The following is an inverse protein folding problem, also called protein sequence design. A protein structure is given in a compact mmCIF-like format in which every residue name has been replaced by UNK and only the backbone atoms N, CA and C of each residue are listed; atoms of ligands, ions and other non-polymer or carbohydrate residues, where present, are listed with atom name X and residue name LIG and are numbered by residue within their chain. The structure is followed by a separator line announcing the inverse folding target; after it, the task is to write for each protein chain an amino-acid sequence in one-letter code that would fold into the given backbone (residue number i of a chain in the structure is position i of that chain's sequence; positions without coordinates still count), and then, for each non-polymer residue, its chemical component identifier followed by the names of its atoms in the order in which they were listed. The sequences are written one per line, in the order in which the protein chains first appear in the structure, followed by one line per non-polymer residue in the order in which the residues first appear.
data_IF_954384304504
#
_entry.id   IF_954384304504
#
_cell.length_a   1.000
_cell.length_b   1.000
_cell.length_c   1.000
_cell.angle_alpha   90.00
_cell.angle_beta   90.00
_cell.angle_gamma   90.00
#
_symmetry.space_group_name_H-M   'P 1'
#
loop_
_entity.id
_entity.type
_entity.pdbx_description
1 polymer ?
#
# COMPACT_ATOMS: atom_id res chain seq x y z
N UNK A 1 28.48 30.08 -4.41
CA UNK A 1 28.80 30.92 -3.09
C UNK A 1 27.10 31.59 -3.07
N UNK A 2 27.25 31.27 -1.43
CA UNK A 2 26.30 31.76 -0.65
C UNK A 2 25.52 30.95 0.37
N UNK A 3 25.92 30.19 1.39
CA UNK A 3 24.83 29.39 2.05
C UNK A 3 24.53 30.59 3.08
N UNK A 4 23.29 30.08 3.58
CA UNK A 4 22.62 30.99 4.78
C UNK A 4 21.86 29.87 5.44
N UNK A 5 23.10 30.24 6.93
CA UNK A 5 22.88 29.84 7.68
C UNK A 5 21.93 30.74 9.13
N UNK A 6 21.10 30.32 9.63
CA UNK A 6 20.38 30.61 10.54
C UNK A 6 20.84 30.18 11.84
N UNK A 7 21.49 31.03 12.47
CA UNK A 7 21.64 30.73 13.81
C UNK A 7 20.33 31.12 15.04
N UNK A 8 20.24 29.71 15.58
CA UNK A 8 19.34 30.39 16.50
C UNK A 8 19.53 30.29 18.23
N UNK A 9 19.42 32.07 19.09
CA UNK A 9 19.96 32.28 19.58
C UNK A 9 20.13 31.76 21.19
N UNK A 10 21.14 31.25 21.85
CA UNK A 10 21.21 30.97 23.01
C UNK A 10 20.56 31.81 23.86
N UNK A 11 19.58 31.94 24.82
CA UNK A 11 18.96 32.23 26.50
C UNK A 11 19.82 31.23 27.34
N UNK A 12 21.19 31.84 28.02
CA UNK A 12 21.46 30.87 29.49
C UNK A 12 21.05 31.90 30.82
N UNK A 13 20.24 30.64 31.14
CA UNK A 13 20.13 31.36 32.99
C UNK A 13 20.70 29.98 33.41
N UNK A 14 21.73 30.22 34.51
CA UNK A 14 22.54 29.32 35.32
C UNK A 14 21.69 29.48 36.43
N UNK A 15 21.57 28.50 37.02
CA UNK A 15 21.10 28.11 38.60
C UNK A 15 21.70 26.61 38.74
N UNK A 16 22.35 26.76 39.69
CA UNK A 16 22.93 24.52 40.30
C UNK A 16 21.52 23.80 40.39
N UNK A 17 21.81 22.81 40.52
CA UNK A 17 21.89 22.04 41.34
C UNK A 17 21.63 20.50 40.79
N UNK A 18 22.54 19.36 41.26
CA UNK A 18 22.24 18.03 41.09
C UNK A 18 22.62 17.20 39.57
N UNK A 19 23.72 17.19 39.21
CA UNK A 19 23.67 15.82 38.19
C UNK A 19 23.35 14.63 38.42
N UNK A 20 21.99 14.12 37.71
CA UNK A 20 21.80 13.20 37.40
C UNK A 20 21.84 13.11 35.46
N UNK A 21 22.80 12.04 35.20
CA UNK A 21 22.71 11.76 34.10
C UNK A 21 21.86 11.19 32.85
N UNK A 22 20.71 11.97 32.75
CA UNK A 22 20.03 11.65 31.44
C UNK A 22 20.34 11.83 30.34
N UNK A 23 21.35 11.19 29.53
CA UNK A 23 21.73 11.07 28.40
C UNK A 23 20.30 10.70 27.15
N UNK A 24 19.46 11.43 27.26
CA UNK A 24 18.45 11.72 26.18
C UNK A 24 19.56 11.70 24.95
N UNK A 25 19.48 10.40 24.37
CA UNK A 25 19.92 10.25 23.06
C UNK A 25 18.41 10.36 22.31
N UNK A 26 18.43 12.05 22.14
CA UNK A 26 17.61 12.76 20.50
C UNK A 26 18.23 11.79 19.62
N UNK A 27 17.21 10.72 19.57
CA UNK A 27 17.50 10.24 18.03
C UNK A 27 16.99 11.42 17.26
N UNK A 28 17.90 11.38 16.24
CA UNK A 28 17.57 12.40 15.56
C UNK A 28 16.54 11.79 14.51
N UNK A 29 15.22 11.83 14.58
CA UNK A 29 14.22 11.71 13.29
C UNK A 29 14.45 11.73 12.35
N UNK A 30 15.58 11.13 11.79
CA UNK A 30 15.07 10.90 10.09
C UNK A 30 13.96 11.19 9.34
N UNK A 31 13.64 11.83 8.30
CA UNK A 31 12.60 12.41 7.86
C UNK A 31 12.97 12.02 6.54
N UNK A 32 12.51 10.85 5.63
CA UNK A 32 12.74 10.37 4.51
C UNK A 32 11.08 10.86 3.15
N UNK A 33 11.58 10.99 2.09
CA UNK A 33 10.29 11.41 1.33
C UNK A 33 11.28 10.87 0.01
N UNK A 34 11.09 9.53 -0.78
CA UNK A 34 11.13 9.11 -1.70
C UNK A 34 10.06 9.08 -2.85
N UNK A 35 10.21 9.75 -4.27
CA UNK A 35 9.43 9.09 -4.93
C UNK A 35 9.65 8.08 -5.97
N UNK A 36 9.01 6.84 -6.21
CA UNK A 36 9.07 5.87 -6.97
C UNK A 36 8.56 6.59 -8.21
N UNK A 37 8.55 6.71 -9.38
CA UNK A 37 8.45 7.40 -10.90
C UNK A 37 7.30 5.77 -11.45
N UNK A 38 6.52 5.98 -11.95
CA UNK A 38 5.73 4.56 -12.66
C UNK A 38 6.71 4.24 -13.91
N UNK A 39 7.17 4.84 -14.74
CA UNK A 39 8.10 4.43 -15.36
C UNK A 39 9.57 3.38 -15.35
N UNK A 40 9.83 3.93 -13.65
CA UNK A 40 11.20 2.85 -13.04
C UNK A 40 10.58 1.27 -12.77
N UNK A 41 8.84 1.18 -12.61
CA UNK A 41 9.04 0.00 -11.87
C UNK A 41 9.44 -0.83 -12.77
N UNK A 42 9.38 -2.23 -12.52
CA UNK A 42 9.29 -3.81 -13.77
C UNK A 42 8.62 -3.42 -14.36
N UNK A 43 8.14 -4.31 -15.24
CA UNK A 43 7.17 -4.74 -16.13
C UNK A 43 7.18 -5.97 -16.76
N UNK A 44 6.23 -6.82 -16.82
CA UNK A 44 6.27 -8.20 -17.38
C UNK A 44 5.20 -8.01 -18.85
N UNK A 45 5.62 -9.17 -20.09
CA UNK A 45 4.00 -8.92 -20.80
C UNK A 45 4.28 -10.50 -21.11
N UNK A 46 3.43 -10.89 -20.14
CA UNK A 46 3.17 -12.74 -20.63
C UNK A 46 2.04 -12.80 -21.86
N UNK A 47 1.37 -11.57 -22.98
CA UNK A 47 0.66 -12.09 -23.88
C UNK A 47 -1.02 -11.91 -23.27
N UNK A 48 -0.99 -12.87 -22.46
CA UNK A 48 -2.51 -12.98 -21.31
C UNK A 48 -2.17 -11.93 -20.18
N UNK A 49 -0.91 -11.31 -19.56
CA UNK A 49 -1.06 -10.73 -18.81
C UNK A 49 -0.16 -9.23 -18.64
N UNK A 50 -0.25 -8.14 -18.85
CA UNK A 50 0.67 -7.19 -18.39
C UNK A 50 0.50 -6.68 -16.90
N UNK A 51 2.10 -7.00 -16.57
CA UNK A 51 2.14 -6.50 -15.37
C UNK A 51 3.16 -5.32 -14.46
N UNK A 52 3.33 -4.45 -13.95
CA UNK A 52 3.82 -3.48 -13.42
C UNK A 52 4.81 -3.37 -12.28
N UNK A 53 5.65 -3.82 -11.83
CA UNK A 53 6.21 -4.39 -10.52
C UNK A 53 6.39 -3.12 -9.53
N UNK A 54 6.00 -2.63 -8.72
CA UNK A 54 6.34 -1.38 -7.63
C UNK A 54 7.70 -2.41 -6.81
N UNK A 55 8.01 -3.25 -6.67
CA UNK A 55 8.58 -3.95 -6.18
C UNK A 55 9.34 -5.51 -6.55
N UNK A 56 10.55 -5.63 -6.10
CA UNK A 56 11.26 -7.31 -7.18
C UNK A 56 10.09 -7.95 -6.80
N UNK A 57 9.93 -8.72 -7.89
CA UNK A 57 8.74 -10.01 -8.42
C UNK A 57 9.15 -10.76 -9.43
N UNK A 58 9.00 -12.12 -9.00
CA UNK A 58 9.40 -12.89 -10.07
C UNK A 58 10.77 -12.85 -10.99
N UNK A 59 10.50 -12.40 -11.95
CA UNK A 59 11.87 -12.25 -13.10
C UNK A 59 12.43 -10.87 -12.57
N UNK A 60 11.85 -10.06 -12.21
CA UNK A 60 12.23 -8.42 -11.81
C UNK A 60 13.12 -8.19 -10.75
N UNK A 61 14.22 -7.65 -10.58
CA UNK A 61 15.27 -7.71 -9.40
C UNK A 61 15.57 -6.37 -9.35
N UNK A 62 15.42 -5.55 -8.64
CA UNK A 62 16.02 -4.54 -7.94
C UNK A 62 16.47 -4.43 -6.54
N UNK A 63 17.56 -4.66 -6.07
CA UNK A 63 17.93 -4.54 -4.66
C UNK A 63 17.64 -3.15 -3.94
N UNK A 64 16.91 -2.18 -4.38
CA UNK A 64 16.93 -0.88 -3.68
C UNK A 64 15.17 -0.98 -3.97
N UNK A 65 14.37 -2.13 -4.26
CA UNK A 65 12.93 -2.14 -3.84
C UNK A 65 12.39 -3.65 -3.93
N UNK A 66 13.09 -3.98 -2.75
CA UNK A 66 13.03 -5.48 -2.15
C UNK A 66 11.38 -5.53 -1.48
N UNK A 67 11.52 -4.20 -0.83
CA UNK A 67 9.97 -4.33 0.37
C UNK A 67 10.10 -2.84 0.79
N UNK A 68 9.17 -2.51 1.19
CA UNK A 68 8.89 -0.85 2.15
C UNK A 68 8.45 -1.79 3.50
N UNK A 69 8.84 -1.21 4.63
CA UNK A 69 8.12 -1.97 5.98
C UNK A 69 8.18 -3.62 5.66
N UNK A 70 6.97 -4.00 5.79
CA UNK A 70 6.33 -4.95 5.64
C UNK A 70 5.13 -5.29 4.54
N UNK A 71 5.06 -4.41 3.74
CA UNK A 71 4.94 -4.26 2.41
C UNK A 71 5.88 -5.04 1.01
N UNK A 72 5.78 -6.04 0.60
CA UNK A 72 6.57 -6.96 -0.18
C UNK A 72 6.05 -7.03 -1.78
N UNK A 73 4.61 -6.68 -1.92
CA UNK A 73 4.65 -6.72 -3.40
C UNK A 73 3.44 -5.67 -3.80
N UNK A 74 3.14 -4.88 -4.95
CA UNK A 74 2.06 -4.09 -5.51
C UNK A 74 2.37 -4.52 -7.13
N UNK A 75 1.64 -5.20 -7.81
CA UNK A 75 1.99 -5.19 -9.05
C UNK A 75 0.65 -5.18 -9.19
N UNK A 76 0.64 -4.05 -10.44
CA UNK A 76 -0.64 -3.13 -11.11
C UNK A 76 -0.69 -4.46 -12.79
N UNK A 77 -1.63 -5.66 -12.43
CA UNK A 77 -1.92 -6.42 -13.31
C UNK A 77 -3.14 -6.36 -14.37
N UNK A 78 -2.93 -6.11 -15.73
CA UNK A 78 -4.05 -6.10 -16.88
C UNK A 78 -4.00 -8.01 -17.18
N UNK A 79 -5.10 -8.17 -16.96
CA UNK A 79 -5.31 -9.88 -17.39
C UNK A 79 -6.62 -9.93 -18.28
N UNK A 80 -6.15 -10.30 -19.16
CA UNK A 80 -6.63 -9.95 -21.05
C UNK A 80 -7.97 -11.13 -20.29
N UNK A 81 -9.22 -11.70 -21.44
CA UNK A 81 -10.09 -12.22 -21.25
C UNK A 81 -9.99 -13.62 -21.13
N UNK A 82 -10.19 -14.36 -20.38
CA UNK A 82 -10.06 -15.97 -19.86
C UNK A 82 -8.01 -16.25 -19.93
N UNK A 83 -7.50 -15.16 -19.69
CA UNK A 83 -6.23 -15.16 -19.20
C UNK A 83 -6.42 -15.82 -17.40
N UNK A 84 -5.76 -15.86 -16.72
CA UNK A 84 -5.52 -15.98 -14.93
C UNK A 84 -4.47 -17.25 -14.84
N UNK A 85 -3.98 -17.00 -13.41
CA UNK A 85 -3.10 -17.68 -12.73
C UNK A 85 -3.85 -19.37 -12.18
N UNK A 86 -3.19 -19.76 -13.08
CA UNK A 86 -3.91 -21.40 -12.59
C UNK A 86 -3.11 -21.96 -11.10
N UNK A 87 -3.49 -22.96 -10.73
CA UNK A 87 -3.48 -23.47 -9.22
C UNK A 87 -1.96 -23.22 -8.70
N UNK A 88 -1.60 -22.23 -7.42
CA UNK A 88 -0.49 -21.93 -7.26
C UNK A 88 -0.56 -21.98 -5.73
N UNK A 89 0.46 -22.32 -4.99
CA UNK A 89 0.71 -22.02 -3.32
C UNK A 89 1.44 -20.81 -3.18
N UNK A 90 0.90 -20.50 -1.79
CA UNK A 90 1.11 -19.30 -0.87
C UNK A 90 1.37 -19.78 0.43
N UNK A 91 2.37 -19.54 1.45
CA UNK A 91 2.53 -19.71 2.95
C UNK A 91 2.86 -18.45 3.31
N UNK A 92 2.05 -17.92 4.64
CA UNK A 92 2.68 -17.09 5.48
C UNK A 92 2.67 -15.25 4.37
N UNK A 93 1.69 -15.00 3.88
CA UNK A 93 1.74 -14.25 3.57
C UNK A 93 -0.10 -13.54 3.44
N UNK A 94 0.02 -12.02 3.70
CA UNK A 94 -1.28 -11.71 3.36
C UNK A 94 -1.72 -11.24 2.49
N UNK A 95 -2.62 -11.60 1.40
CA UNK A 95 -2.88 -11.23 -0.33
C UNK A 95 -3.73 -10.41 0.06
N UNK A 96 -4.06 -9.60 -0.92
CA UNK A 96 -5.30 -8.16 -0.60
C UNK A 96 -5.30 -7.94 -2.62
N UNK A 97 -6.41 -8.33 -2.76
CA UNK A 97 -6.99 -7.99 -4.33
C UNK A 97 -7.89 -6.77 -4.31
N UNK A 98 -7.54 -5.89 -5.15
CA UNK A 98 -8.34 -4.62 -5.40
C UNK A 98 -8.41 -4.79 -6.55
N UNK A 99 -9.57 -5.00 -6.99
CA UNK A 99 -10.64 -5.02 -8.73
C UNK A 99 -10.45 -3.22 -8.65
N UNK A 100 -10.03 -2.43 -9.85
CA UNK A 100 -10.65 -1.73 -10.51
C UNK A 100 -11.24 -1.32 -12.09
N UNK A 101 -11.38 -2.55 -12.78
CA UNK A 101 -12.05 -2.58 -13.77
C UNK A 101 -11.93 -4.04 -14.21
N UNK A 102 -13.18 -4.81 -14.99
CA UNK A 102 -13.48 -5.94 -14.91
C UNK A 102 -14.11 -6.59 -14.19
N UNK A 103 -13.40 -7.94 -13.61
CA UNK A 103 -13.83 -9.29 -12.72
C UNK A 103 -12.87 -9.77 -12.58
N UNK A 104 -12.43 -10.79 -11.35
CA UNK A 104 -11.39 -11.55 -11.20
C UNK A 104 -12.48 -12.68 -10.08
N UNK A 105 -12.77 -14.12 -11.18
CA UNK A 105 -12.59 -14.80 -10.22
C UNK A 105 -11.63 -15.67 -9.94
N UNK A 106 -12.11 -15.96 -8.37
CA UNK A 106 -11.13 -16.67 -7.26
C UNK A 106 -11.55 -18.04 -6.92
N UNK A 107 -10.76 -18.90 -7.17
CA UNK A 107 -11.33 -20.28 -6.52
C UNK A 107 -9.56 -20.82 -5.29
N UNK A 108 -9.94 -21.45 -4.34
CA UNK A 108 -9.10 -21.91 -3.09
C UNK A 108 -9.30 -23.03 -2.56
N UNK A 109 -7.84 -23.83 -1.82
CA UNK A 109 -8.10 -25.01 -1.42
C UNK A 109 -9.15 -25.07 0.19
N UNK A 110 -9.57 -23.79 0.52
CA UNK A 110 -10.09 -24.36 1.42
C UNK A 110 -12.02 -24.11 1.07
N UNK A 111 -11.76 -24.25 -0.43
CA UNK A 111 -13.53 -24.39 -1.27
C UNK A 111 -13.92 -22.86 -1.14
N UNK A 112 -13.29 -21.88 -1.00
CA UNK A 112 -13.90 -21.00 -1.58
C UNK A 112 -13.54 -20.76 -3.18
N UNK A 113 -15.02 -20.11 -3.55
CA UNK A 113 -15.07 -19.84 -5.58
C UNK A 113 -16.29 -18.80 -5.14
N UNK A 114 -15.46 -17.57 -5.45
CA UNK A 114 -15.88 -16.17 -5.66
C UNK A 114 -15.33 -15.30 -6.77
N UNK A 115 -16.28 -14.29 -6.93
CA UNK A 115 -15.68 -13.11 -8.02
C UNK A 115 -15.63 -11.64 -7.48
N UNK A 116 -14.70 -11.17 -7.35
CA UNK A 116 -14.02 -9.93 -7.05
C UNK A 116 -14.53 -9.19 -7.75
N UNK A 117 -15.24 -8.13 -7.33
CA UNK A 117 -15.78 -6.80 -8.42
C UNK A 117 -14.79 -5.48 -7.91
N UNK A 118 -15.04 -4.25 -8.90
CA UNK A 118 -14.58 -3.08 -8.62
C UNK A 118 -15.51 -2.93 -7.19
N UNK A 119 -14.91 -2.07 -6.20
CA UNK A 119 -15.32 -1.57 -5.29
C UNK A 119 -15.22 -2.98 -3.97
N UNK A 120 -14.64 -3.94 -4.61
CA UNK A 120 -14.21 -5.15 -3.43
C UNK A 120 -13.30 -4.69 -2.94
N UNK A 121 -12.80 -5.47 -1.79
CA UNK A 121 -11.70 -5.65 -1.52
C UNK A 121 -11.74 -7.19 -0.91
N UNK A 122 -10.65 -7.70 -1.49
CA UNK A 122 -10.97 -9.49 -1.17
C UNK A 122 -9.49 -9.54 -0.63
N UNK A 123 -9.32 -10.49 1.02
CA UNK A 123 -8.07 -10.58 1.49
C UNK A 123 -7.80 -12.08 1.62
N UNK A 124 -6.58 -12.60 0.88
CA UNK A 124 -6.58 -14.29 1.81
C UNK A 124 -5.53 -14.45 2.60
N UNK A 125 -5.80 -14.55 3.53
CA UNK A 125 -4.35 -15.27 4.91
C UNK A 125 -4.05 -16.13 3.97
N UNK A 126 -3.00 -16.74 3.91
CA UNK A 126 -2.03 -18.04 3.19
C UNK A 126 -1.76 -19.04 4.19
N UNK A 127 -1.70 -18.14 5.76
CA UNK A 127 -1.18 -18.84 6.66
C UNK A 127 -0.39 -20.30 6.43
N UNK A 128 -0.31 -21.19 6.78
CA UNK A 128 0.24 -22.52 6.75
C UNK A 128 0.46 -23.16 5.58
N UNK A 129 -0.34 -23.08 4.41
CA UNK A 129 -0.91 -23.41 3.18
C UNK A 129 -2.01 -22.94 2.65
N UNK A 130 -1.99 -22.32 1.86
CA UNK A 130 -3.28 -22.13 0.61
C UNK A 130 -2.54 -22.83 -0.65
N UNK A 131 -3.49 -23.12 -1.49
CA UNK A 131 -3.19 -23.47 -3.04
C UNK A 131 -4.62 -22.21 -3.47
N UNK A 132 -4.50 -21.82 -4.97
CA UNK A 132 -5.10 -20.98 -5.19
C UNK A 132 -5.02 -20.73 -6.39
N UNK A 133 -5.95 -20.08 -7.48
CA UNK A 133 -6.15 -19.64 -9.05
C UNK A 133 -6.98 -18.74 -9.29
N UNK A 134 -6.99 -17.72 -9.90
CA UNK A 134 -7.16 -16.30 -10.27
C UNK A 134 -7.59 -16.46 -11.52
N UNK A 135 -8.52 -15.85 -12.22
CA UNK A 135 -9.02 -16.21 -13.77
C UNK A 135 -9.97 -14.63 -13.99
N UNK A 136 -9.36 -13.97 -14.75
CA UNK A 136 -10.24 -13.17 -15.74
C UNK A 136 -12.04 -14.25 -16.34
N UNK A 137 -12.84 -14.10 -16.00
CA UNK A 137 -13.92 -14.83 -16.62
C UNK A 137 -14.46 -14.31 -17.54
N UNK A 138 -14.00 -12.78 -17.64
CA UNK A 138 -14.59 -12.16 -19.15
C UNK A 138 -14.75 -12.69 -20.23
N UNK A 139 -15.63 -12.55 -21.49
CA UNK A 139 -15.25 -13.01 -22.34
C UNK A 139 -14.56 -11.96 -24.00
N UNK A 140 -14.50 -10.50 -23.22
CA UNK A 140 -13.95 -9.57 -24.36
C UNK A 140 -14.10 -8.66 -23.65
N UNK A 141 -13.34 -8.73 -21.85
CA UNK A 141 -12.44 -7.33 -21.50
C UNK A 141 -12.04 -7.49 -20.79
N UNK A 142 -10.84 -6.83 -20.66
CA UNK A 142 -9.40 -7.08 -19.56
C UNK A 142 -9.61 -6.56 -18.16
N UNK A 143 -9.72 -7.21 -17.18
CA UNK A 143 -9.59 -7.34 -16.05
C UNK A 143 -8.34 -6.32 -15.35
N UNK A 144 -8.60 -5.07 -14.64
CA UNK A 144 -7.18 -4.60 -14.25
C UNK A 144 -7.11 -4.28 -12.54
N UNK A 145 -6.41 -4.97 -11.78
CA UNK A 145 -6.68 -5.17 -10.59
C UNK A 145 -5.08 -4.65 -10.04
N UNK A 146 -5.11 -4.24 -8.61
CA UNK A 146 -3.71 -4.51 -7.88
C UNK A 146 -3.84 -5.47 -7.04
N UNK A 147 -2.43 -6.75 -7.33
CA UNK A 147 -2.46 -7.35 -6.43
C UNK A 147 -1.22 -7.34 -5.38
N UNK A 148 -1.63 -7.00 -4.06
CA UNK A 148 -0.67 -6.45 -2.63
C UNK A 148 -0.23 -7.42 -2.09
N UNK A 149 1.07 -8.11 -1.44
CA UNK A 149 1.59 -8.95 -0.47
C UNK A 149 1.70 -7.99 0.55
N UNK A 150 1.47 -8.78 2.00
CA UNK A 150 2.19 -8.16 3.14
C UNK A 150 2.25 -9.39 3.96
N UNK A 151 3.83 -9.07 4.41
CA UNK A 151 4.46 -9.87 5.61
C UNK A 151 3.85 -10.26 6.70
N UNK A 152 3.33 -11.23 7.39
CA UNK A 152 2.22 -11.34 8.36
C UNK A 152 3.26 -11.15 9.54
N UNK A 153 2.59 -10.90 10.73
CA UNK A 153 3.44 -10.65 12.04
C UNK A 153 2.94 -11.93 12.84
N UNK A 154 2.21 -12.81 12.17
CA UNK A 154 1.84 -14.55 13.07
C UNK A 154 1.77 -15.28 11.53
N UNK A 155 2.99 -16.40 11.45
CA UNK A 155 3.34 -17.24 11.21
C UNK A 155 2.35 -18.50 11.22
N UNK A 156 2.10 -19.47 9.98
CA UNK A 156 1.42 -20.82 10.13
C UNK A 156 0.23 -20.67 10.93
N UNK A 157 -0.59 -19.90 10.50
CA UNK A 157 -2.05 -19.65 11.42
C UNK A 157 -2.75 -20.72 10.31
N UNK A 158 -4.07 -20.85 10.57
CA UNK A 158 -5.12 -21.18 9.57
C UNK A 158 -5.54 -20.55 8.43
N UNK A 159 -5.31 -20.82 6.94
CA UNK A 159 -5.88 -20.21 5.96
C UNK A 159 -7.19 -19.72 5.96
N UNK A 160 -7.29 -18.29 5.74
CA UNK A 160 -8.95 -17.76 5.65
C UNK A 160 -9.07 -16.67 4.67
N UNK A 161 -10.29 -16.95 4.19
CA UNK A 161 -10.40 -15.60 3.01
C UNK A 161 -11.63 -15.03 3.28
N UNK A 162 -11.74 -13.62 3.14
CA UNK A 162 -12.80 -12.57 3.56
C UNK A 162 -12.71 -11.49 2.31
N UNK A 163 -13.90 -10.83 1.45
CA UNK A 163 -14.34 -9.76 0.79
C UNK A 163 -15.90 -9.29 1.61
N UNK A 164 -15.18 -7.72 1.21
CA UNK A 164 -16.50 -7.01 1.27
C UNK A 164 -15.85 -5.95 0.40
N UNK A 165 -17.08 -5.40 0.64
CA UNK A 165 -17.73 -3.83 -0.34
C UNK A 165 -17.20 -2.56 0.42
N UNK A 166 -16.26 -1.65 -0.41
CA UNK A 166 -16.54 -0.62 0.35
C UNK A 166 -17.21 0.48 -0.54
N UNK A 167 -17.71 1.02 -0.16
CA UNK A 167 -18.42 1.83 -0.28
C UNK A 167 -17.88 2.92 -1.23
N UNK A 168 -18.33 3.94 -2.49
CA UNK A 168 -17.78 4.55 -3.15
C UNK A 168 -17.39 5.68 -2.44
N UNK A 169 -18.75 6.04 -1.58
CA UNK A 169 -19.11 7.62 -0.68
C UNK A 169 -18.10 7.37 0.12
N UNK A 170 -17.36 6.51 1.04
CA UNK A 170 -16.55 6.35 2.05
C UNK A 170 -14.52 6.97 1.77
N UNK A 171 -14.82 6.46 0.39
CA UNK A 171 -13.42 7.14 -0.45
C UNK A 171 -13.52 8.04 -0.76
N UNK A 172 -14.42 9.21 -0.98
CA UNK A 172 -14.52 10.24 -1.76
C UNK A 172 -14.25 11.29 -0.83
N UNK A 173 -13.01 12.08 -1.30
CA UNK A 173 -12.91 13.35 -0.45
C UNK A 173 -11.88 12.88 1.06
N UNK A 174 -11.52 11.88 1.40
CA UNK A 174 -11.04 10.70 2.53
C UNK A 174 -10.69 9.97 2.45
N UNK A 175 -9.90 9.37 3.39
CA UNK A 175 -9.12 7.77 3.30
C UNK A 175 -10.43 6.94 4.06
N UNK A 176 -10.66 5.94 3.35
CA UNK A 176 -11.23 4.87 4.05
C UNK A 176 -10.59 3.65 4.29
N UNK A 177 -10.41 2.90 5.57
CA UNK A 177 -9.37 1.60 6.39
C UNK A 177 -10.15 1.08 5.38
N UNK A 178 -9.59 -0.27 4.57
CA UNK A 178 -9.92 -0.90 3.47
C UNK A 178 -9.42 -2.41 4.47
N UNK A 179 -8.11 -2.67 4.82
CA UNK A 179 -7.24 -3.71 5.24
C UNK A 179 -6.30 -2.77 6.52
N UNK A 180 -6.77 -4.01 7.66
CA UNK A 180 -5.99 -3.72 9.22
C UNK A 180 -5.85 -4.90 10.22
N UNK A 181 -5.01 -5.14 11.17
CA UNK A 181 -4.99 -5.96 12.62
C UNK A 181 -6.37 -5.75 12.92
N UNK A 182 -6.56 -4.41 13.08
CA UNK A 182 -7.95 -3.91 13.56
C UNK A 182 -9.13 -3.76 13.01
N UNK A 183 -9.92 -4.03 12.22
CA UNK A 183 -10.78 -4.23 11.54
C UNK A 183 -12.28 -3.40 11.87
N UNK A 184 -12.36 -1.73 11.02
CA UNK A 184 -13.56 -1.38 11.25
C UNK A 184 -14.32 -0.98 10.15
N UNK A 185 -15.49 -0.15 10.44
CA UNK A 185 -15.83 -0.04 9.09
C UNK A 185 -15.65 -0.56 8.08
N UNK A 186 -16.21 -1.75 7.60
CA UNK A 186 -16.31 -3.05 6.80
C UNK A 186 -14.80 -3.21 6.31
N UNK A 187 -13.76 -2.50 6.80
CA UNK A 187 -12.29 -3.38 6.35
C UNK A 187 -12.41 -4.99 6.43
N UNK A 188 -11.40 -5.01 6.13
CA UNK A 188 -10.89 -7.00 5.98
C UNK A 188 -10.20 -7.18 7.15
N UNK A 189 -9.89 -8.21 7.58
CA UNK A 189 -8.92 -8.59 9.08
C UNK A 189 -7.61 -8.87 8.19
N UNK A 190 -6.28 -8.23 8.28
CA UNK A 190 -4.74 -8.95 7.86
C UNK A 190 -3.91 -9.24 9.52
N UNK A 191 -3.40 -10.13 9.34
CA UNK A 191 -2.61 -10.64 10.16
C UNK A 191 -1.25 -10.21 10.49
N UNK A 192 -1.38 -8.62 9.62
CA UNK A 192 0.26 -7.90 9.55
C UNK A 192 0.24 -6.46 10.68
N UNK A 193 0.96 -6.14 11.27
CA UNK A 193 1.33 -4.94 11.24
C UNK A 193 1.24 -3.70 10.63
N UNK A 194 0.27 -3.72 9.88
CA UNK A 194 -0.38 -2.64 8.90
C UNK A 194 -1.92 -1.89 8.21
N UNK A 195 -2.01 -0.95 7.98
CA UNK A 195 -3.17 -0.47 7.51
C UNK A 195 -3.48 -0.33 6.48
N UNK A 196 -4.10 -0.18 5.41
CA UNK A 196 -4.17 0.00 4.27
C UNK A 196 -5.56 0.89 4.24
N UNK A 197 -5.56 2.36 3.46
CA UNK A 197 -6.55 2.81 3.07
C UNK A 197 -7.00 3.24 1.91
N UNK A 198 -7.74 3.33 1.25
CA UNK A 198 -8.21 3.99 -0.23
C UNK A 198 -8.86 5.68 -0.25
N UNK A 199 -8.30 6.48 -1.39
CA UNK A 199 -9.09 7.34 -1.63
C UNK A 199 -9.79 8.01 -2.92
N UNK A 200 -10.89 8.48 -3.10
CA UNK A 200 -10.63 9.39 -4.09
C UNK A 200 -11.08 11.15 -4.16
N UNK A 201 -10.39 11.48 -4.88
CA UNK A 201 -9.54 12.70 -4.35
C UNK A 201 -10.33 13.56 -6.00
N UNK A 202 -10.53 14.67 -5.98
CA UNK A 202 -11.36 15.74 -6.96
C UNK A 202 -10.64 16.89 -6.84
N UNK A 203 -10.36 18.06 -7.43
CA UNK A 203 -10.33 19.14 -7.16
C UNK A 203 -9.86 20.00 -6.03
N UNK A 204 -10.62 20.46 -5.24
CA UNK A 204 -10.54 21.12 -3.74
C UNK A 204 -10.65 20.25 -2.62
N UNK A 205 -10.93 18.61 -2.57
CA UNK A 205 -10.95 17.97 -1.53
C UNK A 205 -9.39 17.82 -1.06
N UNK A 206 -9.25 17.57 0.55
CA UNK A 206 -7.96 17.21 0.56
C UNK A 206 -8.04 16.76 2.32
N UNK A 207 -7.40 15.86 2.69
CA UNK A 207 -7.55 14.89 3.82
C UNK A 207 -5.85 14.72 4.39
N UNK A 208 -5.72 14.55 5.62
CA UNK A 208 -4.31 14.06 6.23
C UNK A 208 -4.80 12.68 6.94
N UNK A 209 -3.95 12.21 7.16
CA UNK A 209 -3.56 10.97 7.79
C UNK A 209 -2.31 11.33 8.61
N UNK A 210 -2.72 10.80 10.33
CA UNK A 210 -1.75 10.61 11.17
C UNK A 210 -0.93 9.65 11.05
N UNK A 211 1.20 9.47 11.04
CA UNK A 211 1.43 8.26 11.61
C UNK A 211 2.19 8.68 12.78
N UNK A 212 2.62 7.50 13.08
CA UNK A 212 3.62 7.85 14.19
C UNK A 212 5.37 7.67 13.80
N UNK A 213 5.75 8.28 14.52
CA UNK A 213 6.96 8.68 13.45
C UNK A 213 7.68 7.15 13.18
N UNK A 214 7.69 6.22 14.35
CA UNK A 214 8.11 5.03 14.12
C UNK A 214 7.93 4.26 12.87
N UNK A 215 6.79 4.46 11.95
CA UNK A 215 6.32 3.65 10.79
C UNK A 215 7.21 4.10 9.77
N UNK A 216 6.42 3.98 8.73
CA UNK A 216 6.78 3.70 7.31
C UNK A 216 5.11 4.12 6.97
N UNK A 217 5.31 4.55 5.31
CA UNK A 217 3.98 4.88 4.43
C UNK A 217 4.99 4.71 3.36
N UNK A 218 3.97 3.99 2.46
CA UNK A 218 3.84 3.93 1.05
C UNK A 218 2.28 4.19 0.46
N UNK A 219 2.78 5.23 -0.23
CA UNK A 219 1.28 5.88 -1.02
C UNK A 219 1.64 5.72 -2.49
N UNK A 220 0.07 4.78 -2.81
CA UNK A 220 0.40 4.97 -4.38
C UNK A 220 -0.66 5.58 -4.87
N UNK A 221 0.01 6.17 -6.19
CA UNK A 221 -1.18 6.57 -7.26
C UNK A 221 -2.17 5.88 -7.98
N UNK A 222 -2.77 5.32 -8.33
CA UNK A 222 -3.50 4.47 -9.26
C UNK A 222 -4.19 4.67 -10.10
N UNK A 223 -4.95 6.25 -10.17
CA UNK A 223 -4.76 6.57 -11.37
C UNK A 223 -5.24 8.52 -11.49
N UNK A 224 -5.29 9.13 -11.92
CA UNK A 224 -5.22 10.72 -11.94
C UNK A 224 -3.90 10.91 -11.97
N UNK A 225 -4.47 12.37 -10.55
CA UNK A 225 -3.27 13.39 -10.12
C UNK A 225 -2.97 13.45 -8.80
N UNK A 226 -1.90 13.99 -8.07
CA UNK A 226 -2.69 13.89 -6.79
C UNK A 226 -1.33 14.77 -6.33
N UNK A 227 -1.52 15.30 -5.37
CA UNK A 227 -0.13 15.75 -4.46
C UNK A 227 -0.30 15.45 -2.87
N UNK A 228 1.00 14.82 -2.47
CA UNK A 228 1.08 14.49 -1.54
C UNK A 228 2.05 15.00 -0.53
N UNK A 229 2.21 15.66 0.86
CA UNK A 229 3.39 16.84 1.19
C UNK A 229 4.61 17.15 0.22
N UNK A 230 3.51 18.24 -0.41
CA UNK A 230 4.02 18.73 -1.56
C UNK A 230 4.77 18.08 -3.06
N UNK A 231 4.92 17.25 -2.94
CA UNK A 231 4.81 16.12 -4.31
C UNK A 231 3.77 16.08 -5.08
N UNK A 232 4.28 15.80 -6.29
CA UNK A 232 3.19 15.68 -7.53
C UNK A 232 3.54 14.54 -8.12
N UNK A 233 1.97 13.54 -8.27
CA UNK A 233 2.24 12.35 -8.17
C UNK A 233 0.80 11.87 -9.59
N UNK A 234 1.63 11.31 -10.63
CA UNK A 234 0.93 10.67 -11.54
C UNK A 234 0.84 9.59 -11.49
N UNK A 235 -0.26 8.81 -12.39
CA UNK A 235 -1.20 7.65 -12.19
C UNK A 235 0.50 6.84 -12.50
N UNK A 236 0.15 5.92 -11.15
CA UNK A 236 1.31 4.45 -11.42
C UNK A 236 2.53 4.53 -10.40
N UNK A 237 2.81 6.41 -10.36
CA UNK A 237 3.67 6.79 -9.45
C UNK A 237 3.42 6.35 -8.00
N UNK A 238 4.50 6.57 -7.14
CA UNK A 238 4.63 6.21 -5.39
C UNK A 238 5.38 7.41 -4.38
N UNK A 239 5.07 7.20 -3.44
CA UNK A 239 5.60 8.41 -2.35
C UNK A 239 6.08 7.14 -1.19
N UNK A 240 7.43 6.85 -0.96
CA UNK A 240 8.00 6.30 -0.23
C UNK A 240 8.33 7.16 1.27
N UNK A 241 7.33 7.15 2.33
CA UNK A 241 7.55 7.81 3.17
C UNK A 241 8.33 7.66 5.05
N UNK A 242 9.17 7.86 5.66
CA UNK A 242 9.67 7.35 6.73
C UNK A 242 10.02 8.83 7.65
N UNK A 243 9.93 8.28 9.07
CA UNK A 243 10.04 9.35 9.70
C UNK A 243 8.98 10.41 9.66
N UNK A 244 7.94 10.90 9.16
CA UNK A 244 6.93 11.53 8.29
C UNK A 244 5.51 11.36 9.55
N UNK A 245 5.03 12.75 10.36
CA UNK A 245 4.05 12.46 11.10
C UNK A 245 2.81 12.88 10.70
N UNK A 246 3.25 13.10 9.22
CA UNK A 246 1.80 13.28 8.46
C UNK A 246 2.01 13.10 7.00
N UNK A 247 0.35 12.12 6.12
CA UNK A 247 0.30 12.37 4.80
C UNK A 247 -0.44 12.94 4.78
N UNK A 248 -0.01 14.64 4.21
CA UNK A 248 -1.22 15.41 3.44
C UNK A 248 -1.46 15.27 1.98
N UNK A 249 -2.80 14.87 1.71
CA UNK A 249 -3.31 14.90 0.14
C UNK A 249 -4.00 15.56 -0.09
N UNK A 250 -4.13 16.47 -1.47
CA UNK A 250 -4.76 17.35 -2.24
C UNK A 250 -4.01 17.52 -3.38
N UNK A 251 -4.77 18.55 -3.71
CA UNK A 251 -5.01 19.09 -5.63
C UNK A 251 -5.27 17.50 -6.45
N UNK A 252 -6.17 16.89 -5.78
CA UNK A 252 -6.36 16.15 -6.95
C UNK A 252 -6.96 15.78 -8.24
N UNK A 253 -6.67 15.38 -9.17
CA UNK A 253 -7.31 15.13 -10.63
C UNK A 253 -8.13 13.86 -10.96
N UNK A 254 -9.47 13.59 -10.44
CA UNK A 254 -9.63 12.17 -10.72
C UNK A 254 -8.83 10.98 -10.13
N UNK A 255 -8.40 11.36 -9.39
CA UNK A 255 -7.23 10.55 -8.10
C UNK A 255 -7.88 9.24 -7.49
N UNK A 256 -7.18 8.09 -7.88
CA UNK A 256 -7.58 6.96 -6.58
C UNK A 256 -6.05 6.94 -5.92
N UNK A 257 -6.35 6.59 -4.84
CA UNK A 257 -4.71 6.07 -3.99
C UNK A 257 -5.24 5.12 -2.78
N UNK A 258 -4.28 4.32 -2.87
CA UNK A 258 -3.69 3.78 -1.76
C UNK A 258 -2.78 4.31 -0.92
N UNK A 259 -2.66 4.21 0.34
CA UNK A 259 -2.22 4.68 1.61
C UNK A 259 -1.60 3.52 2.35
N UNK A 260 -0.79 2.70 2.83
CA UNK A 260 -0.47 2.02 3.01
C UNK A 260 0.72 2.08 4.43
N UNK A 261 -0.13 2.52 6.03
CA UNK A 261 0.38 2.54 6.92
C UNK A 261 1.45 1.53 7.46
N UNK A 262 2.50 1.47 7.38
CA UNK A 262 3.32 -0.09 7.42
C UNK A 262 3.78 -0.26 9.02
N UNK A 263 4.12 -1.16 9.59
CA UNK A 263 5.70 -1.47 10.42
C UNK A 263 7.02 -1.10 10.00
N UNK A 264 7.83 -0.46 10.70
CA UNK A 264 9.26 0.04 9.94
C UNK A 264 9.90 -1.02 9.88
#
# INVERSE_FOLDING_TARGET
MVALVYLVSKYFIADNFACLSLQEKCEEIYSMIKLRKSEDRGYADHGWLKSYHSFSFADYYDPEYMRWGNLRVINDDYIEAGGGFGDHPHRNMEIITYVLSGQLAHKDSMGNVETINPGEVQRMSAGSLVVHSEFNSATNATTHLLQIWIEPNVMNIEPSYEQKVIPQIKKEGKLALIASSDPKDQSVLIHADASLYAGIFNENQKTTLQLNLNRKAYVHLIKGALEINGNYLKAGDALMLEGEPLINISNGREAEVLVFDLAA
#
